data_IF_874565532366
#
_entry.id   IF_874565532366
#
_cell.length_a   1.000
_cell.length_b   1.000
_cell.length_c   1.000
_cell.angle_alpha   90.00
_cell.angle_beta   90.00
_cell.angle_gamma   90.00
#
_symmetry.space_group_name_H-M   'P 1'
#
loop_
_entity.id
_entity.type
_entity.pdbx_description
1 polymer ?
#
# COMPACT_ATOMS: atom_id res chain seq x y z
N UNK A 1 -9.53 -9.34 3.53
CA UNK A 1 -9.45 -8.87 4.88
C UNK A 1 -9.38 -9.68 6.22
N UNK A 2 -8.26 -9.14 7.05
CA UNK A 2 -8.00 -9.84 8.22
C UNK A 2 -9.44 -9.67 9.55
N UNK A 3 -9.02 -10.17 10.58
CA UNK A 3 -10.25 -10.51 11.19
C UNK A 3 -9.32 -9.55 12.26
N UNK A 4 -10.37 -8.30 12.60
CA UNK A 4 -10.10 -7.77 13.83
C UNK A 4 -9.55 -8.25 15.21
N UNK A 5 -8.83 -7.79 16.00
CA UNK A 5 -8.95 -7.99 17.57
C UNK A 5 -10.71 -7.94 18.09
N UNK A 6 -11.18 -9.19 18.96
CA UNK A 6 -12.62 -8.57 19.86
C UNK A 6 -12.31 -7.50 20.63
N UNK A 7 -11.16 -7.20 21.18
CA UNK A 7 -11.09 -5.90 21.80
C UNK A 7 -11.60 -4.53 20.99
N UNK A 8 -10.78 -4.23 19.84
CA UNK A 8 -11.30 -3.55 18.81
C UNK A 8 -12.53 -3.37 18.82
N UNK A 9 -13.24 -4.12 18.20
CA UNK A 9 -14.63 -4.53 17.74
C UNK A 9 -15.24 -4.10 19.01
N UNK A 10 -15.20 -4.26 20.13
CA UNK A 10 -16.17 -4.38 21.47
C UNK A 10 -15.92 -2.43 21.36
N UNK A 11 -14.53 -1.97 21.17
CA UNK A 11 -14.20 -0.78 21.08
C UNK A 11 -14.68 0.02 20.41
N UNK A 12 -15.19 -0.43 19.36
CA UNK A 12 -15.60 0.43 18.09
C UNK A 12 -17.38 0.36 17.93
N UNK A 13 -17.69 -0.66 19.06
CA UNK A 13 -18.82 -0.80 18.82
C UNK A 13 -19.74 0.24 20.18
N UNK A 14 -18.81 0.28 21.26
CA UNK A 14 -18.86 1.31 22.36
C UNK A 14 -18.95 3.01 21.89
N UNK A 15 -18.15 2.81 21.23
CA UNK A 15 -17.46 4.59 20.20
C UNK A 15 -18.94 5.10 19.61
N UNK A 16 -19.39 4.05 18.74
CA UNK A 16 -20.05 4.09 17.57
C UNK A 16 -20.94 5.34 17.87
N UNK A 17 -21.81 5.65 19.04
CA UNK A 17 -22.53 6.54 19.21
C UNK A 17 -21.87 7.52 19.73
N UNK A 18 -21.20 7.39 20.20
CA UNK A 18 -20.65 8.63 21.39
C UNK A 18 -18.70 8.33 22.03
N UNK A 19 -18.16 9.22 20.97
CA UNK A 19 -16.80 9.11 21.26
C UNK A 19 -16.00 9.40 21.93
N UNK A 20 -16.29 8.74 23.28
CA UNK A 20 -15.42 9.72 24.32
C UNK A 20 -16.06 10.76 24.76
N UNK A 21 -17.50 11.22 24.71
CA UNK A 21 -18.61 11.73 25.69
C UNK A 21 -18.73 12.99 24.88
N UNK A 22 -17.73 13.02 23.38
CA UNK A 22 -17.91 14.26 22.39
C UNK A 22 -19.69 14.59 21.65
N UNK A 23 -20.33 13.49 22.25
CA UNK A 23 -21.92 13.47 21.70
C UNK A 23 -21.83 13.26 20.38
N UNK A 24 -21.13 12.58 19.50
CA UNK A 24 -21.17 12.14 18.92
C UNK A 24 -19.97 10.61 17.71
N UNK A 25 -20.64 10.52 16.93
CA UNK A 25 -19.22 9.18 16.45
C UNK A 25 -18.19 9.71 15.83
N UNK A 26 -17.18 9.28 15.56
CA UNK A 26 -16.19 9.48 15.09
C UNK A 26 -16.53 9.56 13.67
N UNK A 27 -17.42 8.91 12.64
CA UNK A 27 -17.72 8.82 11.78
C UNK A 27 -18.59 10.19 11.04
N UNK A 28 -19.42 10.82 12.23
CA UNK A 28 -20.13 12.07 12.34
C UNK A 28 -19.44 13.55 12.21
N UNK A 29 -17.82 13.10 12.96
CA UNK A 29 -16.88 14.10 13.15
C UNK A 29 -16.71 15.02 12.15
N UNK A 30 -16.30 16.53 12.01
CA UNK A 30 -15.44 16.70 10.53
C UNK A 30 -14.38 16.79 10.95
N UNK A 31 -13.44 16.19 10.14
CA UNK A 31 -11.83 16.27 9.59
C UNK A 31 -11.16 17.43 10.55
N UNK A 32 -11.65 18.94 10.98
CA UNK A 32 -11.38 20.19 11.20
C UNK A 32 -11.40 20.17 13.10
N UNK A 33 -12.19 19.37 13.51
CA UNK A 33 -12.24 19.49 15.02
C UNK A 33 -11.20 18.33 15.77
N UNK A 34 -10.77 19.28 16.85
CA UNK A 34 -9.77 19.06 17.90
C UNK A 34 -9.92 17.64 18.15
N UNK A 35 -11.21 16.71 18.36
CA UNK A 35 -11.19 15.32 18.65
C UNK A 35 -10.75 14.20 17.56
N UNK A 36 -11.16 14.73 16.71
CA UNK A 36 -10.40 13.88 15.29
C UNK A 36 -9.00 14.37 14.90
N UNK A 37 -8.77 15.58 15.11
CA UNK A 37 -7.22 15.68 14.96
C UNK A 37 -6.49 14.86 15.86
N UNK A 38 -6.70 14.88 16.71
CA UNK A 38 -6.00 14.39 17.87
C UNK A 38 -6.09 12.51 17.72
N UNK A 39 -7.43 12.03 17.08
CA UNK A 39 -7.38 10.68 16.57
C UNK A 39 -6.56 10.57 15.55
N UNK A 40 -6.80 11.41 14.55
CA UNK A 40 -5.94 10.88 13.41
C UNK A 40 -4.04 11.21 13.24
N UNK A 41 -4.03 12.23 14.51
CA UNK A 41 -1.90 11.97 14.91
C UNK A 41 -2.14 10.46 15.95
N UNK A 42 -3.03 10.55 16.48
CA UNK A 42 -2.76 9.49 17.06
C UNK A 42 -2.51 7.98 16.55
N UNK A 43 -3.12 7.93 15.18
CA UNK A 43 -3.13 6.79 14.26
C UNK A 43 -1.84 6.97 13.79
N UNK A 44 -1.39 8.13 13.07
CA UNK A 44 0.03 8.36 12.29
C UNK A 44 1.14 8.08 13.73
N UNK A 45 1.34 7.97 14.53
CA UNK A 45 2.42 8.04 15.51
C UNK A 45 2.70 6.56 15.75
N UNK A 46 1.28 5.90 16.31
CA UNK A 46 1.08 4.38 16.48
C UNK A 46 1.89 3.73 14.91
N UNK A 47 1.18 4.00 14.17
CA UNK A 47 1.77 3.73 12.67
C UNK A 47 3.52 3.52 12.75
N UNK A 48 3.92 4.85 13.15
CA UNK A 48 5.29 5.01 12.58
C UNK A 48 6.08 3.94 13.78
N UNK A 49 5.64 4.48 15.07
CA UNK A 49 5.91 3.41 16.53
C UNK A 49 5.74 2.30 16.27
N UNK A 50 5.11 1.41 14.94
CA UNK A 50 4.76 -0.48 15.13
C UNK A 50 5.62 -0.79 13.83
N UNK A 51 5.79 0.18 12.70
CA UNK A 51 6.53 0.44 11.64
C UNK A 51 7.68 0.61 11.65
N UNK A 52 7.99 1.13 12.41
CA UNK A 52 9.31 1.89 12.52
C UNK A 52 9.78 2.47 11.64
N UNK A 53 8.89 3.92 11.25
CA UNK A 53 8.91 4.65 9.96
C UNK A 53 10.03 5.51 10.49
N UNK A 54 10.95 6.17 9.55
CA UNK A 54 11.93 7.16 9.96
C UNK A 54 10.95 8.83 9.50
N UNK A 55 11.66 9.27 10.25
CA UNK A 55 10.94 10.83 10.59
C UNK A 55 11.24 11.82 8.95
N UNK A 56 11.84 10.99 8.26
CA UNK A 56 12.22 11.57 6.76
C UNK A 56 11.04 11.12 5.74
N UNK A 57 10.14 10.32 6.17
CA UNK A 57 9.23 9.42 5.25
C UNK A 57 7.78 10.71 6.23
N UNK A 58 6.74 10.17 4.58
CA UNK A 58 5.38 11.09 5.24
C UNK A 58 4.79 10.00 5.31
N UNK A 59 3.86 10.03 6.23
CA UNK A 59 2.84 9.40 6.44
C UNK A 59 1.72 9.83 5.52
N UNK A 60 0.86 9.70 4.70
CA UNK A 60 -0.77 9.57 4.14
C UNK A 60 -1.67 9.02 4.17
N UNK A 61 -2.95 9.43 4.60
CA UNK A 61 -4.24 8.70 4.49
C UNK A 61 -4.77 9.35 3.47
N UNK A 62 -5.09 8.54 2.25
CA UNK A 62 -5.76 9.05 1.42
C UNK A 62 -7.01 8.14 0.98
N UNK A 63 -7.72 8.61 -0.06
CA UNK A 63 -8.96 8.06 -0.06
C UNK A 63 -8.39 7.19 -1.66
N UNK A 64 -9.65 6.19 -1.92
CA UNK A 64 -8.95 5.59 -3.49
C UNK A 64 -8.34 4.13 -3.25
N UNK A 65 -8.09 3.61 -1.98
CA UNK A 65 -7.48 3.03 -1.86
C UNK A 65 -6.14 2.29 -2.98
N UNK A 66 -5.71 1.18 -2.93
CA UNK A 66 -4.55 0.64 -3.31
C UNK A 66 -4.71 0.76 -5.32
N UNK A 67 -6.16 1.37 -5.77
CA UNK A 67 -6.39 0.95 -7.16
C UNK A 67 -5.91 2.60 -7.60
N UNK A 68 -5.91 3.88 -6.73
CA UNK A 68 -6.12 4.75 -6.72
C UNK A 68 -4.45 5.18 -7.44
N UNK A 69 -4.10 4.47 -6.46
CA UNK A 69 -2.06 4.05 -6.07
C UNK A 69 -1.85 3.35 -7.33
N UNK A 70 -2.41 2.95 -8.11
CA UNK A 70 -1.22 2.45 -9.51
C UNK A 70 -1.53 3.85 -10.50
N UNK A 71 -2.48 4.79 -10.25
CA UNK A 71 -2.59 6.10 -11.02
C UNK A 71 -1.51 6.98 -10.24
N UNK A 72 -1.29 7.10 -9.22
CA UNK A 72 -1.00 8.49 -8.43
C UNK A 72 0.59 7.69 -8.04
N UNK A 73 1.21 6.89 -8.02
CA UNK A 73 2.68 6.15 -8.30
C UNK A 73 3.46 6.65 -9.64
N UNK A 74 2.27 6.52 -10.64
CA UNK A 74 3.52 6.96 -11.69
C UNK A 74 3.48 8.56 -12.30
N UNK A 75 2.13 8.87 -11.74
CA UNK A 75 1.57 10.43 -12.14
C UNK A 75 2.11 11.19 -11.32
N UNK A 76 3.31 11.06 -9.97
CA UNK A 76 3.86 11.51 -9.02
C UNK A 76 5.96 11.12 -9.61
N UNK A 77 5.69 9.79 -9.84
CA UNK A 77 7.41 9.67 -9.43
C UNK A 77 7.73 9.07 -10.99
N UNK A 78 6.72 9.11 -11.92
CA UNK A 78 7.73 9.21 -13.58
C UNK A 78 7.53 10.88 -14.02
N UNK A 79 8.74 11.37 -13.37
CA UNK A 79 8.74 12.85 -13.58
C UNK A 79 10.10 13.28 -14.27
N UNK A 80 11.57 12.09 -14.20
CA UNK A 80 12.66 12.34 -14.89
C UNK A 80 12.59 11.59 -16.17
N UNK A 81 12.76 10.51 -15.91
CA UNK A 81 12.96 10.21 -17.44
C UNK A 81 11.71 9.26 -17.85
N UNK A 82 10.42 8.83 -17.17
CA UNK A 82 9.38 8.72 -17.44
C UNK A 82 9.33 6.94 -17.86
N UNK A 83 9.95 6.15 -16.93
CA UNK A 83 10.23 5.00 -17.08
C UNK A 83 10.52 4.35 -15.86
N UNK A 84 9.53 3.07 -16.06
CA UNK A 84 9.56 1.92 -14.66
C UNK A 84 9.58 1.02 -14.83
N UNK A 85 10.34 -0.02 -13.70
CA UNK A 85 10.11 -1.21 -13.82
C UNK A 85 9.00 -2.03 -13.15
N UNK A 86 9.12 -3.22 -13.45
CA UNK A 86 7.59 -3.79 -12.68
C UNK A 86 7.52 -5.48 -13.08
N UNK A 87 8.00 -5.73 -11.75
CA UNK A 87 7.49 -6.94 -11.29
C UNK A 87 6.08 -7.98 -11.26
N UNK A 88 5.48 -8.87 -12.82
CA UNK A 88 4.35 -8.94 -12.80
C UNK A 88 4.31 -10.69 -11.59
N UNK A 89 3.95 -10.43 -10.36
CA UNK A 89 4.14 -11.45 -9.59
C UNK A 89 2.53 -12.12 -9.39
N UNK A 90 1.59 -10.96 -10.19
CA UNK A 90 -0.31 -11.54 -10.06
C UNK A 90 -1.27 -10.60 -10.62
N UNK A 91 -2.43 -10.70 -10.01
CA UNK A 91 -3.26 -10.14 -10.60
C UNK A 91 -2.94 -8.34 -10.63
N UNK A 92 -2.79 -7.98 -9.18
CA UNK A 92 -2.70 -6.26 -8.97
C UNK A 92 -1.36 -5.84 -8.84
N UNK A 93 -0.07 -6.66 -9.58
CA UNK A 93 0.96 -6.20 -10.25
C UNK A 93 1.02 -6.04 -12.05
N UNK A 94 0.17 -6.72 -12.37
CA UNK A 94 -0.44 -6.57 -13.54
C UNK A 94 -1.18 -5.44 -13.74
N UNK A 95 -2.46 -5.00 -13.28
CA UNK A 95 -3.08 -3.82 -12.70
C UNK A 95 -2.49 -2.77 -12.63
N UNK A 96 -1.88 -2.44 -12.03
CA UNK A 96 -0.62 -1.90 -11.45
C UNK A 96 0.36 -1.22 -12.66
N UNK A 97 0.94 -2.32 -13.72
CA UNK A 97 1.67 -1.69 -14.66
C UNK A 97 0.79 -1.72 -15.48
N UNK A 98 -0.44 -1.87 -16.03
CA UNK A 98 -1.40 -1.53 -16.95
C UNK A 98 -2.04 -0.10 -16.88
N UNK A 99 -1.89 0.17 -15.61
CA UNK A 99 -2.52 1.46 -15.17
C UNK A 99 -1.32 2.45 -15.98
N UNK A 100 0.12 2.33 -14.72
CA UNK A 100 1.41 2.85 -14.98
C UNK A 100 2.04 3.28 -16.41
N UNK A 101 1.21 2.17 -17.16
CA UNK A 101 1.80 2.63 -19.03
C UNK A 101 1.21 3.62 -19.62
N UNK A 102 0.36 4.00 -18.92
CA UNK A 102 -0.37 5.33 -19.54
C UNK A 102 -0.01 5.93 -19.31
N UNK A 103 1.28 6.37 -18.24
CA UNK A 103 2.10 7.57 -17.87
C UNK A 103 3.38 7.68 -18.85
N UNK A 104 3.88 6.37 -18.75
CA UNK A 104 5.11 6.67 -19.69
C UNK A 104 5.56 5.32 -19.64
N UNK A 105 7.09 5.07 -20.28
CA UNK A 105 7.67 3.22 -20.63
C UNK A 105 7.76 2.75 -19.54
N UNK A 106 6.67 1.74 -19.10
CA UNK A 106 6.87 0.84 -18.18
C UNK A 106 7.52 -0.71 -19.01
N UNK A 107 8.29 -1.30 -18.18
CA UNK A 107 9.04 -2.43 -18.74
C UNK A 107 8.50 -3.78 -17.52
N UNK A 108 7.91 -4.81 -18.09
CA UNK A 108 8.19 -6.05 -17.55
C UNK A 108 9.24 -6.25 -17.38
N UNK A 109 9.99 -6.70 -15.92
CA UNK A 109 11.31 -6.89 -15.89
C UNK A 109 11.29 -8.41 -15.53
N UNK A 110 10.52 -9.12 -15.00
CA UNK A 110 10.14 -10.56 -14.66
C UNK A 110 8.31 -10.80 -14.64
N UNK A 111 8.07 -11.79 -15.12
CA UNK A 111 6.74 -12.37 -14.58
C UNK A 111 6.76 -13.78 -14.82
N UNK A 112 5.46 -14.22 -13.42
CA UNK A 112 5.90 -15.65 -13.10
C UNK A 112 4.03 -15.92 -14.34
N UNK A 113 3.59 -15.01 -14.72
CA UNK A 113 2.35 -15.27 -15.63
C UNK A 113 2.19 -17.05 -16.04
N UNK A 114 3.23 -17.11 -16.90
CA UNK A 114 3.12 -18.74 -17.44
C UNK A 114 2.71 -19.95 -16.82
N UNK A 115 3.92 -19.23 -15.44
CA UNK A 115 3.26 -20.18 -14.24
C UNK A 115 2.50 -20.07 -13.31
N UNK A 116 0.95 -19.14 -13.88
CA UNK A 116 -0.28 -19.39 -13.11
C UNK A 116 0.43 -18.01 -11.89
N UNK A 117 1.28 -17.51 -11.76
CA UNK A 117 1.26 -16.94 -10.94
C UNK A 117 1.88 -17.58 -9.51
N UNK A 118 2.08 -18.96 -9.69
CA UNK A 118 2.59 -19.94 -8.15
C UNK A 118 3.22 -19.32 -7.58
N UNK A 119 4.46 -18.80 -7.97
CA UNK A 119 5.48 -18.44 -7.88
C UNK A 119 6.02 -17.02 -7.57
N UNK A 120 7.02 -16.36 -6.73
CA UNK A 120 7.61 -15.03 -6.95
C UNK A 120 8.69 -15.55 -8.28
N UNK A 121 8.91 -14.63 -9.53
CA UNK A 121 9.64 -14.64 -10.53
C UNK A 121 10.88 -14.42 -10.26
N UNK A 122 11.79 -15.51 -11.12
CA UNK A 122 13.62 -14.60 -10.48
C UNK A 122 13.46 -13.71 -11.08
N UNK A 123 14.89 -13.14 -10.24
CA UNK A 123 14.89 -11.54 -10.40
C UNK A 123 16.39 -11.55 -11.25
N UNK A 124 16.43 -11.22 -12.66
CA UNK A 124 17.86 -10.76 -13.40
C UNK A 124 18.03 -9.11 -13.21
N UNK A 125 19.34 -9.08 -11.75
CA UNK A 125 19.56 -7.58 -11.75
C UNK A 125 19.99 -6.61 -13.12
N UNK A 126 20.53 -7.79 -14.08
CA UNK A 126 20.63 -7.08 -15.76
C UNK A 126 19.58 -6.74 -16.40
N UNK A 127 18.13 -7.18 -16.28
CA UNK A 127 17.05 -7.06 -16.96
C UNK A 127 16.50 -5.18 -16.36
N UNK A 128 17.08 -4.73 -15.39
CA UNK A 128 16.54 -3.82 -14.48
C UNK A 128 17.39 -2.66 -15.06
N UNK A 129 16.36 -1.44 -15.18
CA UNK A 129 16.87 0.24 -16.02
C UNK A 129 17.40 0.74 -14.74
N UNK A 130 18.58 1.08 -14.86
CA UNK A 130 19.14 2.04 -14.28
C UNK A 130 18.67 3.73 -13.95
N UNK A 131 17.93 3.60 -14.82
CA UNK A 131 17.37 5.37 -15.37
C UNK A 131 15.93 5.06 -15.40
N UNK A 132 15.16 3.98 -14.72
CA UNK A 132 14.39 4.08 -14.29
C UNK A 132 13.87 5.02 -13.08
N UNK A 133 12.80 5.43 -13.27
CA UNK A 133 11.87 6.81 -12.01
C UNK A 133 11.69 5.58 -10.58
N UNK A 134 11.49 4.23 -11.29
CA UNK A 134 10.91 3.69 -9.59
C UNK A 134 10.82 2.06 -10.27
N UNK A 135 10.95 1.05 -9.35
CA UNK A 135 10.67 -0.26 -9.20
C UNK A 135 9.35 -0.47 -9.08
N UNK A 136 8.95 -1.20 -9.20
CA UNK A 136 7.46 -1.63 -8.52
C UNK A 136 7.23 -3.40 -8.34
N UNK A 137 6.88 -3.88 -7.08
CA UNK A 137 6.33 -4.83 -6.59
C UNK A 137 5.28 -5.31 -5.96
N UNK A 138 4.54 -6.01 -6.08
CA UNK A 138 3.54 -6.35 -5.13
C UNK A 138 3.94 -7.35 -4.42
N UNK A 139 4.19 -6.89 -3.29
CA UNK A 139 4.78 -7.66 -2.02
C UNK A 139 4.35 -8.79 -1.34
N UNK A 140 3.35 -9.19 -1.38
CA UNK A 140 2.15 -10.42 -1.38
C UNK A 140 1.10 -9.79 -1.89
N UNK A 141 0.94 -11.56 -2.97
CA UNK A 141 -0.23 -11.18 -3.93
C UNK A 141 -1.14 -11.95 -3.15
N UNK A 142 -2.36 -11.29 -2.93
CA UNK A 142 -3.51 -12.04 -1.79
C UNK A 142 -4.22 -12.75 -2.52
N UNK A 143 -4.29 -13.24 -4.13
CA UNK A 143 -4.92 -14.38 -4.81
C UNK A 143 -4.51 -15.87 -5.08
N UNK A 144 -2.79 -15.18 -5.11
CA UNK A 144 -2.31 -16.77 -5.27
C UNK A 144 -1.50 -16.96 -3.89
N UNK A 145 -1.15 -16.08 -3.16
CA UNK A 145 -0.47 -16.87 -1.80
C UNK A 145 0.73 -16.71 -1.79
N UNK A 146 1.47 -15.87 -2.97
CA UNK A 146 2.22 -15.76 -2.91
C UNK A 146 3.39 -14.02 -2.40
N UNK A 147 4.56 -14.56 -2.01
CA UNK A 147 5.29 -13.32 -1.06
C UNK A 147 6.34 -13.08 -1.76
N UNK A 148 6.80 -12.01 -1.44
CA UNK A 148 8.65 -11.82 -1.79
C UNK A 148 9.26 -11.71 -0.15
N UNK A 149 10.54 -12.86 0.20
CA UNK A 149 10.84 -12.88 0.98
C UNK A 149 12.22 -12.22 1.23
N UNK A 150 12.48 -11.79 -0.22
CA UNK A 150 13.55 -10.92 -0.27
C UNK A 150 13.43 -10.08 -1.12
N UNK A 151 13.88 -8.75 -0.93
CA UNK A 151 13.84 -7.62 -1.80
C UNK A 151 14.40 -7.41 -3.02
N UNK A 152 14.23 -6.87 -4.08
CA UNK A 152 15.14 -6.68 -5.06
C UNK A 152 15.84 -5.40 -5.13
N UNK A 153 17.51 -6.01 -5.46
CA UNK A 153 18.16 -5.07 -5.00
C UNK A 153 18.33 -3.83 -6.38
N UNK A 154 17.92 -2.23 -6.17
CA UNK A 154 17.64 -1.64 -7.22
C UNK A 154 18.17 -0.81 -7.41
N UNK A 155 19.61 -0.90 -6.68
CA UNK A 155 20.27 -0.03 -6.87
C UNK A 155 20.04 1.73 -5.93
N UNK A 156 20.33 2.89 -6.88
CA UNK A 156 19.87 4.67 -7.10
C UNK A 156 18.36 4.02 -7.22
N UNK A 157 17.54 3.19 -8.22
CA UNK A 157 16.24 3.59 -8.46
C UNK A 157 15.21 3.00 -7.69
N UNK A 158 14.39 4.11 -6.91
CA UNK A 158 13.67 3.75 -5.58
C UNK A 158 12.50 2.29 -5.75
N UNK A 159 12.55 1.77 -4.88
CA UNK A 159 12.13 1.23 -4.68
C UNK A 159 10.50 0.97 -4.19
N UNK A 160 9.31 1.00 -5.47
CA UNK A 160 7.73 1.27 -4.63
C UNK A 160 7.33 -0.64 -4.70
N UNK A 161 6.20 -0.37 -3.15
CA UNK A 161 5.48 -1.68 -2.94
C UNK A 161 4.03 -1.54 -2.88
N UNK A 162 3.66 -2.18 -3.08
CA UNK A 162 1.58 -2.42 -2.56
C UNK A 162 2.17 -3.08 -1.28
N UNK A 163 1.88 -3.41 -0.03
CA UNK A 163 1.57 -3.89 0.98
C UNK A 163 0.38 -3.95 1.18
N UNK A 164 -1.01 -3.96 0.47
CA UNK A 164 -2.19 -3.73 1.07
C UNK A 164 -2.65 -5.18 2.18
N UNK A 165 -2.10 -6.67 1.34
CA UNK A 165 -2.54 -7.94 2.22
C UNK A 165 -1.37 -8.49 3.06
N UNK A 166 0.11 -7.58 3.22
CA UNK A 166 0.62 -7.84 4.74
C UNK A 166 1.24 -6.85 5.10
N UNK A 167 0.85 -5.62 5.36
CA UNK A 167 1.24 -4.43 6.05
C UNK A 167 1.01 -4.70 7.04
N UNK A 168 1.83 -4.75 8.70
CA UNK A 168 1.60 -5.23 9.81
C UNK A 168 1.81 -6.42 10.14
N UNK A 169 1.72 -7.54 9.11
CA UNK A 169 1.85 -8.36 9.30
C UNK A 169 3.58 -9.44 9.99
N UNK A 170 3.97 -8.19 9.35
CA UNK A 170 5.53 -8.67 10.00
C UNK A 170 6.32 -7.32 9.82
N UNK A 171 7.59 -7.60 10.62
CA UNK A 171 8.66 -6.31 10.29
C UNK A 171 8.99 -6.30 9.15
N UNK A 172 9.04 -4.66 8.38
CA UNK A 172 9.51 -4.25 7.16
C UNK A 172 10.60 -3.56 7.49
N UNK A 173 11.06 -3.21 6.82
CA UNK A 173 12.62 -2.36 6.99
C UNK A 173 12.13 -1.31 6.13
N UNK A 174 11.50 -0.24 6.35
CA UNK A 174 10.96 0.88 5.79
C UNK A 174 11.65 1.78 4.95
N UNK A 175 12.95 1.87 5.52
CA UNK A 175 13.71 2.73 4.57
C UNK A 175 14.61 1.98 3.27
N UNK A 176 14.35 0.71 2.83
CA UNK A 176 14.53 0.03 1.87
C UNK A 176 13.79 0.51 0.82
N UNK A 177 12.47 1.56 0.85
CA UNK A 177 11.44 1.74 -0.20
C UNK A 177 12.03 3.06 -0.31
N UNK A 178 11.34 3.76 -1.22
CA UNK A 178 10.97 4.93 -1.62
C UNK A 178 9.51 5.30 -1.70
N UNK A 179 8.54 4.16 -1.75
CA UNK A 179 7.04 4.51 -1.61
C UNK A 179 6.68 3.12 -1.34
N UNK A 180 5.80 2.59 0.37
CA UNK A 180 5.04 1.79 0.39
C UNK A 180 3.54 2.39 0.27
N UNK A 181 2.39 1.42 0.06
CA UNK A 181 1.59 1.72 -0.40
C UNK A 181 0.39 0.62 0.53
N UNK A 182 -0.61 0.69 0.85
CA UNK A 182 -2.03 -0.56 1.19
C UNK A 182 -3.14 0.12 1.17
N UNK A 183 -3.76 -0.79 0.24
CA UNK A 183 -4.83 -0.62 0.58
C UNK A 183 -5.89 -1.20 2.03
N UNK A 184 -6.27 -0.36 2.93
CA UNK A 184 -6.53 -0.56 4.32
C UNK A 184 -7.60 -1.81 4.28
N UNK A 185 -8.33 -2.12 3.16
CA UNK A 185 -9.62 -3.04 3.87
C UNK A 185 -9.12 -4.04 3.42
N UNK A 186 -7.77 -4.83 3.40
CA UNK A 186 -6.93 -5.92 3.34
C UNK A 186 -6.58 -6.51 4.63
N UNK A 187 -5.18 -6.00 4.68
CA UNK A 187 -4.42 -6.49 6.04
C UNK A 187 -4.42 -5.87 7.69
N UNK A 188 -5.04 -4.43 7.21
CA UNK A 188 -5.76 -4.07 8.21
C UNK A 188 -7.16 -3.86 8.75
N UNK A 189 -8.02 -4.45 7.73
CA UNK A 189 -9.13 -4.40 7.86
C UNK A 189 -10.25 -3.77 8.33
N UNK A 190 -10.08 -2.52 7.71
CA UNK A 190 -11.28 -1.35 7.60
C UNK A 190 -12.30 -1.77 6.94
N UNK A 191 -13.31 -1.63 7.61
CA UNK A 191 -14.90 -1.51 6.85
C UNK A 191 -15.07 -0.62 5.77
N UNK A 192 -15.75 -1.13 4.39
CA UNK A 192 -16.41 -0.30 3.49
C UNK A 192 -16.98 0.57 4.15
N UNK A 193 -16.88 1.95 4.25
CA UNK A 193 -17.81 2.90 4.91
C UNK A 193 -18.83 3.58 3.60
N UNK A 194 -18.05 3.21 2.78
CA UNK A 194 -19.49 3.47 1.20
C UNK A 194 -19.33 1.97 0.45
N UNK A 195 -20.65 2.30 0.17
CA UNK A 195 -21.14 1.37 -0.75
C UNK A 195 -20.52 1.41 -2.38
N UNK A 196 -20.03 0.17 -2.77
CA UNK A 196 -19.36 0.10 -4.19
C UNK A 196 -20.25 0.34 -5.20
N UNK A 197 -20.56 1.22 -5.80
CA UNK A 197 -21.04 1.40 -7.48
C UNK A 197 -21.25 0.27 -8.07
N UNK A 198 -20.59 -0.92 -7.55
CA UNK A 198 -20.66 -2.57 -8.22
C UNK A 198 -21.41 -3.29 -7.47
N UNK A 199 -21.96 -3.21 -6.31
CA UNK A 199 -22.35 -3.80 -5.25
C UNK A 199 -23.77 -3.92 -5.39
#
# INVERSE_FOLDING_TARGET
PSMLPESVLLRAAAEMLDYEGSGQSVMEMSHRSKVYDAIIKGAESLLREVMEIPDNYKVLFLQGGASSQFAMVPLNLMTKNRKADYVLSGQFSTKAYKEAARFGDCKVVASSKEQNFSRIPDLDPKEFRPDADYFHICMNNTIYGTVFHALPETGDVPLVADISSCILSRPIDVSRFGVLYAGAQKNVCLLYTSPSPRD
#
